data_IF_249293524692
#
_entry.id   IF_249293524692
#
_cell.length_a   1.000
_cell.length_b   1.000
_cell.length_c   1.000
_cell.angle_alpha   90.00
_cell.angle_beta   90.00
_cell.angle_gamma   90.00
#
_symmetry.space_group_name_H-M   'P 1'
#
loop_
_entity.id
_entity.type
_entity.pdbx_description
1 polymer ?
#
# COMPACT_ATOMS: atom_id res chain seq x y z
N UNK A 1 24.21 43.51 -52.72
CA UNK A 1 23.10 43.77 -54.04
C UNK A 1 22.63 42.49 -53.81
N UNK A 2 21.20 41.84 -53.78
CA UNK A 2 20.54 40.66 -54.30
C UNK A 2 21.30 40.00 -55.19
N UNK A 3 20.93 38.59 -55.09
CA UNK A 3 20.73 37.88 -55.98
C UNK A 3 20.63 36.51 -54.99
N UNK A 4 18.97 35.79 -54.67
CA UNK A 4 18.56 34.79 -54.65
C UNK A 4 18.64 33.51 -55.85
N UNK A 5 19.27 32.65 -55.20
CA UNK A 5 19.27 30.79 -56.04
C UNK A 5 18.91 30.47 -54.70
N UNK A 6 18.02 29.47 -55.78
CA UNK A 6 16.98 28.20 -54.76
C UNK A 6 17.83 27.21 -54.60
N UNK A 7 18.40 26.78 -53.22
CA UNK A 7 18.71 25.12 -53.07
C UNK A 7 17.51 24.05 -53.93
N UNK A 8 17.56 23.78 -55.13
CA UNK A 8 16.85 22.59 -54.86
C UNK A 8 17.81 21.33 -54.72
N UNK A 9 17.00 20.88 -53.47
CA UNK A 9 17.71 19.74 -53.12
C UNK A 9 17.67 18.46 -54.03
N UNK A 10 18.66 18.20 -54.45
CA UNK A 10 19.14 16.83 -55.36
C UNK A 10 18.30 15.29 -54.26
N UNK A 11 17.09 14.72 -54.63
CA UNK A 11 17.10 13.26 -54.49
C UNK A 11 17.88 12.76 -54.87
N UNK A 12 18.57 12.17 -54.22
CA UNK A 12 19.14 10.94 -54.47
C UNK A 12 18.04 9.90 -54.10
N UNK A 13 17.91 9.58 -55.03
CA UNK A 13 16.62 8.58 -55.05
C UNK A 13 17.61 7.12 -55.18
N UNK A 14 17.74 6.53 -54.12
CA UNK A 14 18.05 5.23 -53.47
C UNK A 14 16.83 4.17 -53.64
N UNK A 15 16.70 4.08 -54.68
CA UNK A 15 15.60 2.41 -55.38
C UNK A 15 16.04 1.58 -54.60
N UNK A 16 16.18 1.07 -53.80
CA UNK A 16 16.40 -0.38 -52.84
C UNK A 16 15.04 -1.07 -53.59
N UNK A 17 14.79 -1.54 -54.45
CA UNK A 17 14.01 -2.74 -54.71
C UNK A 17 14.05 -3.94 -53.89
N UNK A 18 13.14 -4.08 -52.43
CA UNK A 18 13.04 -4.70 -51.85
C UNK A 18 12.17 -5.61 -52.45
N UNK A 19 12.93 -6.59 -53.43
CA UNK A 19 11.66 -7.70 -53.58
C UNK A 19 11.26 -8.28 -52.60
N UNK A 20 10.10 -7.64 -52.33
CA UNK A 20 9.05 -8.46 -51.11
C UNK A 20 8.59 -9.72 -52.01
N UNK A 21 9.03 -10.52 -51.84
CA UNK A 21 8.34 -11.62 -52.24
C UNK A 21 6.72 -12.19 -51.67
N UNK A 22 6.09 -12.34 -52.50
CA UNK A 22 4.87 -11.98 -51.90
C UNK A 22 4.42 -13.25 -50.75
N UNK A 23 4.12 -12.67 -49.45
CA UNK A 23 4.39 -13.19 -48.11
C UNK A 23 3.53 -14.49 -49.00
N UNK A 24 4.16 -15.82 -48.87
CA UNK A 24 2.95 -16.69 -49.17
C UNK A 24 1.98 -16.97 -48.74
N UNK A 25 1.12 -16.99 -49.25
CA UNK A 25 -0.58 -17.04 -48.25
C UNK A 25 -0.30 -18.27 -47.33
N UNK A 26 -0.83 -17.74 -45.61
CA UNK A 26 -0.43 -18.59 -44.33
C UNK A 26 -1.07 -19.59 -45.06
N UNK A 27 -0.82 -20.67 -44.86
CA UNK A 27 -1.18 -22.23 -45.25
C UNK A 27 -1.64 -22.49 -43.90
N UNK A 28 -2.87 -22.94 -44.22
CA UNK A 28 -4.07 -23.38 -43.27
C UNK A 28 -3.46 -24.75 -42.47
N UNK A 29 -3.06 -24.69 -41.13
CA UNK A 29 -2.99 -26.07 -40.20
C UNK A 29 -3.64 -27.07 -40.66
N UNK A 30 -2.93 -27.94 -41.17
CA UNK A 30 -4.21 -29.50 -41.45
C UNK A 30 -4.31 -29.61 -39.73
N UNK A 31 -3.87 -29.69 -38.57
CA UNK A 31 -4.12 -29.94 -37.20
C UNK A 31 -3.33 -28.91 -36.29
N UNK A 32 -4.17 -28.83 -35.10
CA UNK A 32 -4.03 -27.63 -34.34
C UNK A 32 -4.58 -26.00 -34.31
N UNK A 33 -4.06 -25.52 -33.68
CA UNK A 33 -4.20 -23.81 -33.58
C UNK A 33 -2.94 -22.58 -34.03
N UNK A 34 -2.98 -22.15 -34.99
CA UNK A 34 -1.97 -21.55 -35.51
C UNK A 34 -2.14 -19.85 -35.34
N UNK A 35 -1.27 -18.86 -35.03
CA UNK A 35 -1.89 -17.52 -34.47
C UNK A 35 -0.84 -16.87 -35.21
N UNK A 36 -1.57 -15.67 -36.26
CA UNK A 36 -0.54 -14.78 -36.79
C UNK A 36 -0.80 -12.99 -35.83
N UNK A 37 0.01 -12.73 -35.44
CA UNK A 37 -0.11 -11.34 -34.94
C UNK A 37 -0.43 -10.39 -36.62
N UNK A 38 -2.04 -10.11 -36.23
CA UNK A 38 -2.49 -8.69 -37.41
C UNK A 38 -1.85 -7.67 -36.19
N UNK A 39 -2.00 -6.90 -35.43
CA UNK A 39 -1.77 -5.20 -35.02
C UNK A 39 -1.44 -5.87 -33.30
N UNK A 40 -0.34 -4.95 -33.04
CA UNK A 40 0.22 -4.70 -31.60
C UNK A 40 -0.63 -3.43 -30.93
N UNK A 41 -1.08 -3.19 -30.04
CA UNK A 41 -2.00 -1.78 -29.39
C UNK A 41 -1.09 -1.60 -28.37
N UNK A 42 -1.05 -0.12 -28.07
CA UNK A 42 -0.61 -0.18 -26.82
C UNK A 42 -0.97 -0.24 -25.72
N UNK A 43 0.20 -1.21 -24.83
CA UNK A 43 -0.78 -1.72 -23.50
C UNK A 43 -1.25 -0.38 -22.39
N UNK A 44 -0.72 0.59 -22.47
CA UNK A 44 -1.94 1.38 -21.75
C UNK A 44 -3.37 1.37 -21.93
N UNK A 45 -4.00 1.01 -20.26
CA UNK A 45 -5.58 1.13 -20.38
C UNK A 45 -5.78 2.42 -20.74
N UNK A 46 -6.28 2.66 -22.01
CA UNK A 46 -7.04 3.94 -22.00
C UNK A 46 -8.30 3.80 -23.56
N UNK A 47 -9.34 4.56 -23.63
CA UNK A 47 -10.30 4.91 -24.38
C UNK A 47 -9.85 4.16 -26.01
N UNK A 48 -8.78 4.56 -26.00
CA UNK A 48 -8.11 3.75 -27.65
C UNK A 48 -8.71 2.78 -27.84
N UNK A 49 -7.92 2.02 -26.68
CA UNK A 49 -7.92 0.27 -26.41
C UNK A 49 -8.81 -0.52 -25.82
N UNK A 50 -10.45 0.62 -25.07
CA UNK A 50 -10.95 -0.10 -24.60
C UNK A 50 -11.99 -0.33 -25.54
N UNK A 51 -12.52 -1.52 -25.05
CA UNK A 51 -13.41 -2.56 -25.63
C UNK A 51 -14.59 -3.24 -24.52
N UNK A 52 -15.91 -3.71 -24.77
CA UNK A 52 -16.67 -4.44 -23.85
C UNK A 52 -17.65 -4.95 -24.40
N UNK A 53 -18.17 -6.18 -23.91
CA UNK A 53 -18.69 -7.37 -24.73
C UNK A 53 -20.39 -6.72 -25.33
N UNK A 54 -20.22 -7.38 -26.54
CA UNK A 54 -21.69 -7.10 -27.13
C UNK A 54 -22.48 -7.67 -26.60
N UNK A 55 -24.11 -6.83 -26.39
CA UNK A 55 -25.36 -7.57 -25.79
C UNK A 55 -25.66 -9.40 -26.04
N UNK A 56 -26.13 -9.89 -25.02
CA UNK A 56 -26.54 -11.13 -25.70
C UNK A 56 -25.49 -12.00 -26.08
N UNK A 57 -23.80 -11.65 -26.28
CA UNK A 57 -22.78 -12.24 -26.87
C UNK A 57 -22.72 -13.34 -25.93
N UNK A 58 -22.52 -15.29 -26.69
CA UNK A 58 -22.21 -16.40 -26.38
C UNK A 58 -20.93 -16.56 -26.28
N UNK A 59 -19.90 -16.11 -26.97
CA UNK A 59 -18.46 -15.89 -27.15
C UNK A 59 -17.60 -16.18 -25.54
N UNK A 60 -16.77 -16.91 -25.55
CA UNK A 60 -15.63 -17.22 -24.51
C UNK A 60 -14.66 -15.78 -24.35
N UNK A 61 -13.93 -16.26 -23.31
CA UNK A 61 -12.56 -15.81 -23.23
C UNK A 61 -12.06 -16.87 -23.39
N UNK A 62 -10.59 -17.11 -23.84
CA UNK A 62 -10.00 -18.11 -24.49
C UNK A 62 -8.32 -17.99 -23.87
N UNK A 63 -7.63 -18.86 -23.42
CA UNK A 63 -6.64 -18.98 -22.74
C UNK A 63 -5.67 -18.22 -23.52
N UNK A 64 -4.50 -17.59 -23.01
CA UNK A 64 -3.20 -17.02 -23.51
C UNK A 64 -2.41 -18.08 -23.53
N UNK A 65 -1.71 -18.77 -24.93
CA UNK A 65 -0.59 -19.14 -25.01
C UNK A 65 0.57 -18.80 -25.78
N UNK A 66 1.93 -18.71 -24.93
CA UNK A 66 2.85 -18.01 -26.09
C UNK A 66 4.30 -19.05 -26.09
N UNK A 67 4.21 -19.62 -26.94
CA UNK A 67 5.30 -20.52 -27.14
C UNK A 67 6.63 -19.70 -27.16
N UNK A 68 7.81 -20.23 -26.37
CA UNK A 68 8.86 -19.82 -26.71
C UNK A 68 9.56 -19.82 -27.83
N UNK A 69 10.19 -19.21 -28.40
CA UNK A 69 10.92 -19.48 -29.71
C UNK A 69 11.84 -21.05 -30.45
N UNK A 70 11.64 -21.97 -29.11
CA UNK A 70 12.98 -23.21 -29.37
C UNK A 70 12.28 -24.50 -28.99
N UNK A 71 10.41 -24.29 -28.70
CA UNK A 71 9.90 -26.17 -28.68
C UNK A 71 9.72 -26.91 -29.83
N UNK A 72 9.84 -27.54 -29.69
CA UNK A 72 10.19 -29.18 -30.94
C UNK A 72 9.01 -29.91 -30.62
N UNK A 73 8.39 -30.00 -28.99
CA UNK A 73 7.14 -30.90 -29.08
C UNK A 73 5.65 -30.24 -28.39
N UNK A 74 4.97 -29.90 -29.10
CA UNK A 74 3.90 -28.79 -29.16
C UNK A 74 2.65 -29.71 -28.13
N UNK A 75 2.25 -29.29 -27.16
CA UNK A 75 0.78 -29.74 -26.88
C UNK A 75 -0.57 -29.22 -26.85
N UNK A 76 -1.35 -29.15 -27.68
CA UNK A 76 -2.39 -28.39 -28.43
C UNK A 76 -3.20 -28.30 -27.71
N UNK A 77 -3.52 -28.38 -26.29
CA UNK A 77 -4.81 -28.03 -25.30
C UNK A 77 -4.78 -26.65 -24.89
N UNK A 78 -3.99 -25.58 -25.12
CA UNK A 78 -4.17 -24.24 -24.13
C UNK A 78 -4.72 -23.20 -24.92
N UNK A 79 -5.00 -23.53 -26.21
CA UNK A 79 -5.69 -21.98 -26.97
C UNK A 79 -7.15 -22.54 -26.88
N UNK A 80 -7.38 -23.96 -26.56
CA UNK A 80 -8.73 -24.72 -26.36
C UNK A 80 -9.97 -24.64 -24.87
N UNK A 81 -8.67 -23.93 -24.29
CA UNK A 81 -9.11 -24.16 -22.67
C UNK A 81 -10.45 -22.56 -22.91
N UNK A 82 -11.68 -22.89 -22.81
CA UNK A 82 -12.93 -21.67 -22.41
C UNK A 82 -12.35 -21.40 -20.89
N UNK A 83 -12.10 -20.65 -20.35
CA UNK A 83 -11.41 -19.73 -18.93
C UNK A 83 -13.13 -19.20 -18.88
N UNK A 84 -13.68 -18.39 -19.01
CA UNK A 84 -14.84 -17.70 -19.11
C UNK A 84 -15.84 -17.06 -20.20
N UNK A 85 -16.94 -17.30 -19.86
CA UNK A 85 -18.18 -16.39 -20.73
C UNK A 85 -18.25 -15.59 -20.48
N UNK A 86 -18.40 -14.61 -21.66
CA UNK A 86 -17.86 -13.00 -22.30
C UNK A 86 -19.40 -12.45 -21.62
N UNK A 87 -20.39 -13.10 -21.34
CA UNK A 87 -22.14 -12.45 -20.97
C UNK A 87 -21.71 -12.21 -19.52
N UNK A 88 -21.37 -12.86 -18.78
CA UNK A 88 -21.12 -12.63 -16.90
C UNK A 88 -20.01 -12.09 -17.06
N UNK A 89 -19.62 -11.26 -17.73
CA UNK A 89 -18.66 -10.14 -17.41
C UNK A 89 -19.32 -8.73 -18.13
N UNK A 90 -20.19 -8.29 -18.06
CA UNK A 90 -21.17 -7.33 -19.02
C UNK A 90 -20.55 -5.94 -18.11
N UNK A 91 -20.00 -5.53 -17.02
CA UNK A 91 -18.97 -4.42 -16.25
C UNK A 91 -18.12 -4.21 -16.38
N UNK A 92 -17.56 -5.62 -17.40
CA UNK A 92 -16.01 -5.42 -17.57
C UNK A 92 -15.86 -4.70 -18.54
N UNK A 93 -14.92 -3.75 -19.08
CA UNK A 93 -14.21 -2.89 -19.92
C UNK A 93 -12.96 -4.06 -20.38
N UNK A 94 -12.59 -4.19 -21.29
CA UNK A 94 -11.47 -5.21 -21.70
C UNK A 94 -10.36 -4.46 -22.52
N UNK A 95 -9.49 -4.04 -22.17
CA UNK A 95 -8.41 -3.16 -23.06
C UNK A 95 -7.59 -4.23 -24.01
N UNK A 96 -7.49 -4.10 -25.52
CA UNK A 96 -7.09 -4.94 -26.50
C UNK A 96 -5.40 -4.46 -26.20
N UNK A 97 -5.06 -5.55 -26.86
CA UNK A 97 -3.57 -5.33 -26.50
C UNK A 97 -2.79 -5.51 -27.66
N UNK A 98 -3.92 -7.04 -28.62
CA UNK A 98 -3.17 -7.43 -29.75
C UNK A 98 -4.20 -8.01 -30.49
N UNK A 99 -4.65 -7.84 -32.03
CA UNK A 99 -5.42 -7.92 -32.87
C UNK A 99 -4.45 -9.31 -33.62
N UNK A 100 -5.07 -10.81 -33.64
CA UNK A 100 -4.97 -11.88 -34.30
C UNK A 100 -5.64 -12.53 -35.21
N UNK A 101 -5.31 -13.17 -36.12
CA UNK A 101 -5.79 -14.17 -37.23
C UNK A 101 -5.55 -15.81 -36.11
N UNK A 102 -6.33 -16.31 -36.21
CA UNK A 102 -6.09 -17.50 -35.49
C UNK A 102 -6.55 -18.50 -36.91
N UNK A 103 -5.88 -19.68 -37.16
CA UNK A 103 -5.84 -20.80 -37.62
C UNK A 103 -6.29 -21.82 -37.22
N UNK A 104 -7.52 -23.26 -37.68
CA UNK A 104 -7.99 -23.85 -37.06
C UNK A 104 -8.60 -25.01 -38.11
N UNK A 105 -8.16 -26.19 -38.46
CA UNK A 105 -8.53 -27.12 -39.79
C UNK A 105 -9.15 -26.28 -40.52
N UNK A 106 -8.45 -25.73 -41.62
CA UNK A 106 -8.37 -25.19 -42.45
C UNK A 106 -9.68 -23.37 -42.82
N UNK A 107 -9.67 -23.24 -41.14
CA UNK A 107 -10.92 -21.93 -40.70
C UNK A 107 -10.21 -20.81 -40.09
N UNK A 108 -10.62 -20.03 -40.57
CA UNK A 108 -9.67 -19.08 -39.76
C UNK A 108 -10.95 -18.08 -39.09
N UNK A 109 -10.40 -16.98 -37.84
CA UNK A 109 -11.12 -16.33 -36.93
C UNK A 109 -9.94 -15.08 -36.69
N UNK A 110 -10.73 -14.34 -36.69
CA UNK A 110 -10.26 -12.35 -36.13
C UNK A 110 -10.62 -12.47 -34.67
N UNK A 111 -9.48 -12.78 -33.81
CA UNK A 111 -9.45 -12.32 -32.16
C UNK A 111 -8.89 -11.03 -31.91
N UNK A 112 -9.54 -10.70 -30.36
CA UNK A 112 -8.68 -9.59 -29.96
C UNK A 112 -7.79 -10.63 -28.65
N UNK A 113 -6.62 -10.23 -28.51
CA UNK A 113 -6.20 -10.38 -26.73
C UNK A 113 -6.50 -9.36 -26.04
N UNK A 114 -7.03 -9.53 -24.69
CA UNK A 114 -7.94 -8.46 -23.94
C UNK A 114 -6.98 -9.08 -22.79
N UNK A 115 -7.46 -7.73 -21.70
CA UNK A 115 -7.01 -7.50 -20.57
C UNK A 115 -7.71 -7.13 -19.81
N UNK A 116 -8.60 -7.14 -18.35
CA UNK A 116 -8.98 -6.46 -17.43
C UNK A 116 -8.30 -5.29 -16.91
N UNK A 117 -8.55 -4.37 -16.07
CA UNK A 117 -7.74 -3.45 -15.73
C UNK A 117 -7.14 -3.77 -15.26
N UNK A 118 -7.02 -4.40 -14.12
CA UNK A 118 -6.10 -5.12 -13.18
C UNK A 118 -5.57 -6.37 -13.45
N UNK A 119 -5.40 -6.69 -14.88
CA UNK A 119 -4.84 -7.63 -15.65
C UNK A 119 -4.92 -8.82 -14.57
N UNK A 120 -5.98 -9.39 -13.65
CA UNK A 120 -6.58 -10.49 -13.62
C UNK A 120 -7.55 -11.47 -14.22
N UNK A 121 -7.80 -10.48 -15.31
CA UNK A 121 -8.32 -11.41 -16.32
C UNK A 121 -8.24 -10.93 -17.47
N UNK A 122 -7.56 -12.19 -18.25
CA UNK A 122 -6.72 -11.52 -19.58
C UNK A 122 -6.80 -12.72 -20.80
N UNK A 123 -6.71 -13.08 -22.09
CA UNK A 123 -7.03 -13.88 -22.93
C UNK A 123 -7.58 -13.71 -24.31
N UNK A 124 -7.73 -14.75 -25.32
CA UNK A 124 -7.91 -14.38 -26.96
C UNK A 124 -9.59 -14.52 -26.32
N UNK A 125 -10.56 -13.32 -27.08
CA UNK A 125 -11.88 -13.76 -27.76
C UNK A 125 -12.24 -13.13 -28.91
N UNK A 126 -13.39 -13.80 -29.59
CA UNK A 126 -13.56 -13.12 -31.10
C UNK A 126 -13.85 -12.04 -31.48
N UNK A 127 -13.06 -11.25 -31.76
CA UNK A 127 -13.47 -9.93 -32.25
C UNK A 127 -14.63 -9.14 -32.67
N UNK A 128 -15.22 -10.25 -33.26
CA UNK A 128 -17.02 -9.96 -33.30
C UNK A 128 -18.20 -9.46 -32.42
N UNK A 129 -17.10 -10.19 -31.40
CA UNK A 129 -18.40 -10.39 -29.74
C UNK A 129 -18.03 -8.98 -28.97
N UNK A 130 -16.92 -8.00 -29.32
CA UNK A 130 -16.69 -7.08 -28.52
C UNK A 130 -16.93 -5.78 -29.28
N UNK A 131 -17.45 -4.31 -28.57
CA UNK A 131 -17.93 -3.44 -29.05
C UNK A 131 -16.76 -2.37 -28.47
N UNK A 132 -16.32 -1.30 -29.61
CA UNK A 132 -14.98 -0.32 -29.06
C UNK A 132 -15.98 0.65 -28.01
N UNK A 133 -15.34 0.97 -27.01
CA UNK A 133 -15.86 1.86 -25.51
C UNK A 133 -15.28 1.54 -24.28
N UNK A 134 -15.67 1.73 -23.30
CA UNK A 134 -16.12 1.46 -22.09
C UNK A 134 -17.20 0.49 -21.74
N UNK A 135 -17.50 -0.09 -20.79
CA UNK A 135 -18.67 -0.78 -21.00
C UNK A 135 -19.97 0.35 -20.11
N UNK A 136 -20.84 0.18 -20.30
CA UNK A 136 -22.13 1.21 -20.08
C UNK A 136 -22.64 0.47 -18.78
N UNK A 137 -22.56 -0.26 -18.40
CA UNK A 137 -22.54 -1.18 -17.18
C UNK A 137 -21.54 -0.91 -15.70
N UNK A 138 -22.04 -0.85 -14.98
CA UNK A 138 -21.05 -0.74 -13.38
C UNK A 138 -19.79 -0.04 -13.67
N UNK A 139 -19.27 -0.07 -12.59
CA UNK A 139 -18.21 0.86 -12.53
C UNK A 139 -16.75 0.57 -13.15
N UNK A 140 -16.92 2.02 -14.02
CA UNK A 140 -15.69 1.83 -14.67
C UNK A 140 -14.26 2.83 -14.58
N UNK A 141 -13.15 1.78 -14.14
CA UNK A 141 -11.69 2.88 -14.16
C UNK A 141 -11.68 3.57 -15.40
N UNK A 142 -11.50 4.62 -15.42
CA UNK A 142 -10.71 5.44 -16.91
C UNK A 142 -8.96 5.49 -16.58
N UNK A 143 -8.96 5.70 -15.57
CA UNK A 143 -7.44 6.25 -15.83
C UNK A 143 -7.01 5.71 -14.13
N UNK A 144 -5.69 5.62 -13.72
CA UNK A 144 -4.81 5.66 -12.48
C UNK A 144 -3.89 6.69 -12.57
N UNK A 145 -3.41 7.41 -11.86
CA UNK A 145 -2.78 8.39 -11.43
C UNK A 145 -1.74 8.10 -10.21
N UNK A 146 -0.91 7.48 -10.44
CA UNK A 146 0.59 6.99 -9.66
C UNK A 146 1.87 7.75 -9.89
N UNK A 147 2.94 7.77 -8.71
CA UNK A 147 3.92 8.69 -8.77
C UNK A 147 3.66 9.20 -6.83
N UNK A 148 4.74 10.00 -6.54
CA UNK A 148 5.15 10.17 -5.54
C UNK A 148 4.64 11.58 -4.77
N UNK A 149 4.17 12.00 -6.23
CA UNK A 149 2.92 13.66 -5.47
C UNK A 149 1.73 12.92 -5.27
N UNK A 150 1.29 11.67 -5.83
CA UNK A 150 -0.13 10.37 -5.46
C UNK A 150 0.21 10.09 -4.39
N UNK A 151 1.13 9.49 -3.71
CA UNK A 151 1.35 9.05 -2.49
C UNK A 151 1.15 9.61 -1.37
N UNK A 152 1.34 9.14 -0.39
CA UNK A 152 0.80 9.98 1.14
C UNK A 152 -0.22 8.96 2.09
N UNK A 153 -0.25 9.87 3.01
CA UNK A 153 -1.01 8.93 4.36
C UNK A 153 -2.67 9.98 4.61
N UNK A 154 -3.71 9.26 4.68
CA UNK A 154 -5.15 9.36 4.79
C UNK A 154 -5.60 9.15 5.94
N UNK A 155 -7.14 9.35 5.80
CA UNK A 155 -7.79 9.09 7.66
C UNK A 155 -8.91 9.38 6.59
N UNK A 156 -10.08 8.96 7.96
CA UNK A 156 -11.66 9.25 7.37
C UNK A 156 -11.88 10.33 7.52
N UNK A 157 -12.37 11.43 7.15
CA UNK A 157 -13.15 13.10 7.69
C UNK A 157 -14.10 12.79 8.71
N UNK A 158 -14.79 11.88 8.99
CA UNK A 158 -15.58 11.74 9.98
C UNK A 158 -15.89 10.47 10.25
N UNK A 159 -15.35 9.78 11.63
CA UNK A 159 -15.05 8.62 12.40
C UNK A 159 -16.23 7.67 12.15
N UNK A 160 -17.67 8.61 12.79
CA UNK A 160 -18.82 8.52 12.86
C UNK A 160 -19.22 7.80 11.94
N UNK A 161 -18.94 8.37 10.56
CA UNK A 161 -20.03 7.74 8.83
C UNK A 161 -19.37 6.56 8.19
N UNK A 162 -20.36 6.02 7.97
CA UNK A 162 -20.23 4.81 7.14
C UNK A 162 -19.51 5.15 5.64
N UNK A 163 -18.16 4.83 5.30
CA UNK A 163 -17.28 5.26 4.48
C UNK A 163 -16.79 3.43 4.60
N UNK A 164 -17.14 3.46 3.10
CA UNK A 164 -16.41 1.86 2.62
C UNK A 164 -15.82 1.76 1.43
N UNK A 165 -14.49 1.08 1.72
CA UNK A 165 -13.63 0.33 0.94
C UNK A 165 -13.94 -0.73 -0.14
N UNK A 166 -13.82 -0.28 -1.11
CA UNK A 166 -14.75 -1.27 -2.15
C UNK A 166 -13.41 -1.86 -2.77
N UNK A 167 -13.85 -3.00 -3.64
CA UNK A 167 -12.95 -3.94 -4.34
C UNK A 167 -13.03 -3.20 -5.54
N UNK A 168 -12.25 -3.09 -6.82
CA UNK A 168 -11.61 -2.83 -8.22
C UNK A 168 -13.39 -2.28 -8.57
N UNK A 169 -14.27 -3.68 -8.95
CA UNK A 169 -14.95 -3.45 -9.45
C UNK A 169 -16.58 -2.95 -8.52
N UNK A 170 -16.61 -2.18 -7.68
CA UNK A 170 -17.01 -1.84 -6.69
C UNK A 170 -18.67 -2.64 -6.32
N UNK A 171 -17.89 -3.87 -6.27
CA UNK A 171 -19.30 -5.30 -6.36
C UNK A 171 -19.24 -5.59 -4.71
N UNK A 172 -17.90 -5.48 -3.75
CA UNK A 172 -17.59 -5.84 -2.89
C UNK A 172 -17.02 -4.75 -1.74
N UNK A 173 -17.73 -4.78 -0.41
CA UNK A 173 -17.38 -3.94 0.46
C UNK A 173 -16.22 -4.87 1.00
N UNK A 174 -14.84 -4.47 1.04
CA UNK A 174 -13.56 -5.33 1.70
C UNK A 174 -14.04 -4.57 3.04
N UNK A 175 -13.86 -3.20 3.25
CA UNK A 175 -13.98 -2.67 5.06
C UNK A 175 -15.34 -1.82 4.94
N UNK A 176 -15.56 -0.94 6.15
CA UNK A 176 -16.15 0.04 6.33
C UNK A 176 -15.04 0.99 7.67
N UNK A 177 -14.55 2.04 7.39
CA UNK A 177 -13.44 2.45 7.46
C UNK A 177 -13.90 2.92 9.25
N UNK A 178 -15.29 3.36 8.97
CA UNK A 178 -15.97 3.80 10.65
C UNK A 178 -15.28 2.56 11.90
N UNK A 179 -15.14 1.36 11.25
CA UNK A 179 -14.60 0.49 12.43
C UNK A 179 -13.50 0.43 12.98
N UNK A 180 -12.52 1.32 12.39
CA UNK A 180 -11.32 2.13 12.09
C UNK A 180 -11.03 3.41 12.24
N UNK A 181 -11.69 3.98 13.06
CA UNK A 181 -11.47 5.61 13.46
C UNK A 181 -10.14 6.00 13.41
N UNK A 182 -9.16 5.25 14.37
CA UNK A 182 -7.84 5.76 14.13
C UNK A 182 -6.79 5.20 13.34
N UNK A 183 -7.03 4.87 12.30
CA UNK A 183 -6.25 4.22 11.61
C UNK A 183 -5.84 5.41 10.43
N UNK A 184 -4.81 5.25 10.11
CA UNK A 184 -3.75 5.64 8.95
C UNK A 184 -3.94 4.91 7.58
N UNK A 185 -4.07 5.60 6.84
CA UNK A 185 -4.03 4.79 5.58
C UNK A 185 -3.14 4.98 4.34
N UNK A 186 -2.27 4.19 3.98
CA UNK A 186 -0.97 4.45 2.64
C UNK A 186 -1.96 4.52 1.47
N UNK A 187 -1.88 5.90 0.56
CA UNK A 187 -2.68 6.01 -0.53
C UNK A 187 -1.32 5.17 -1.58
N UNK A 188 -1.62 4.42 -2.73
CA UNK A 188 -0.43 4.58 -3.90
C UNK A 188 -0.74 4.96 -5.17
N UNK A 189 -2.29 4.99 -5.42
CA UNK A 189 -3.02 6.06 -6.75
C UNK A 189 -4.10 6.38 -6.39
N UNK A 190 -4.36 7.20 -7.31
CA UNK A 190 -6.09 8.13 -7.32
C UNK A 190 -6.19 7.25 -9.03
N UNK A 191 -8.05 6.60 -8.72
CA UNK A 191 -8.57 6.25 -9.66
C UNK A 191 -9.89 7.74 -10.28
N UNK A 192 -9.72 7.69 -11.51
CA UNK A 192 -10.78 8.24 -12.05
C UNK A 192 -11.83 7.35 -12.35
N UNK A 193 -12.79 7.18 -11.98
CA UNK A 193 -13.82 6.46 -11.88
C UNK A 193 -15.12 7.14 -12.74
N UNK A 194 -15.84 6.19 -13.27
CA UNK A 194 -17.09 6.68 -14.19
C UNK A 194 -18.11 5.29 -13.78
N UNK A 195 -19.24 5.75 -13.46
CA UNK A 195 -20.17 5.29 -13.18
C UNK A 195 -21.45 5.95 -13.20
N UNK A 196 -23.03 5.76 -14.40
CA UNK A 196 -24.09 6.14 -14.56
C UNK A 196 -23.76 7.31 -15.16
N UNK A 197 -22.79 7.61 -16.04
CA UNK A 197 -22.36 8.52 -17.20
C UNK A 197 -21.88 10.10 -16.20
N UNK A 198 -21.34 9.63 -14.58
CA UNK A 198 -20.81 10.63 -13.62
C UNK A 198 -19.33 9.92 -13.46
N UNK A 199 -18.55 11.19 -13.47
CA UNK A 199 -16.98 11.37 -13.10
C UNK A 199 -16.96 11.16 -11.52
N UNK A 200 -16.12 10.42 -10.94
CA UNK A 200 -15.89 10.54 -9.19
C UNK A 200 -14.76 10.05 -8.92
N UNK A 201 -14.04 10.36 -8.40
CA UNK A 201 -11.96 10.45 -7.93
C UNK A 201 -12.39 9.12 -6.68
N UNK A 202 -11.28 8.18 -6.72
CA UNK A 202 -11.08 7.10 -5.00
C UNK A 202 -9.56 6.73 -5.32
N UNK A 203 -9.26 7.36 -3.80
CA UNK A 203 -7.93 6.81 -3.85
C UNK A 203 -7.85 5.03 -3.52
N UNK A 204 -6.75 4.47 -3.65
CA UNK A 204 -6.43 3.13 -3.34
C UNK A 204 -5.52 3.47 -2.05
N UNK A 205 -6.22 2.67 -0.89
CA UNK A 205 -5.94 2.77 0.19
C UNK A 205 -5.27 1.16 0.32
N UNK A 206 -4.18 1.66 1.34
CA UNK A 206 -3.76 -0.01 1.87
C UNK A 206 -3.32 0.16 3.34
N UNK A 207 -3.70 -0.60 4.46
CA UNK A 207 -2.20 -0.94 5.52
C UNK A 207 -2.65 -1.99 6.50
N UNK A 208 -2.14 -2.13 7.36
CA UNK A 208 -2.15 -3.15 8.63
C UNK A 208 -3.55 -3.12 9.47
N UNK A 209 -4.57 -3.55 9.48
CA UNK A 209 -5.77 -3.35 10.45
C UNK A 209 -5.34 -2.93 11.84
N UNK A 210 -5.17 -2.03 12.55
CA UNK A 210 -4.95 -1.80 13.92
C UNK A 210 -3.40 -1.53 14.57
N UNK A 211 -2.62 -1.73 13.07
CA UNK A 211 -1.51 -1.88 13.34
C UNK A 211 -0.69 -2.91 13.43
N UNK A 212 -1.83 -4.19 13.51
CA UNK A 212 -1.18 -5.51 13.63
C UNK A 212 -2.24 -6.68 13.53
N UNK A 213 -2.84 -6.00 12.35
CA UNK A 213 -4.16 -7.09 11.82
C UNK A 213 -3.63 -7.20 10.12
N UNK A 214 -4.77 -8.40 9.86
CA UNK A 214 -4.63 -8.62 8.31
C UNK A 214 -4.90 -7.38 7.66
N UNK A 215 -3.47 -7.40 6.53
CA UNK A 215 -3.23 -6.43 5.34
C UNK A 215 -4.84 -5.91 4.14
N UNK A 216 -4.99 -5.03 4.70
CA UNK A 216 -5.92 -4.71 3.46
C UNK A 216 -6.17 -3.23 2.68
N UNK A 217 -6.78 -3.74 1.40
CA UNK A 217 -6.70 -1.99 0.69
C UNK A 217 -7.84 -2.30 -0.11
N UNK A 218 -7.76 -0.88 -0.86
CA UNK A 218 -9.28 -1.20 -1.70
C UNK A 218 -9.55 0.41 -2.18
N UNK A 219 -10.58 0.41 -2.73
CA UNK A 219 -11.10 2.10 -3.23
C UNK A 219 -11.66 3.01 -2.23
N UNK A 220 -11.59 3.62 -1.75
CA UNK A 220 -12.03 4.72 -1.27
C UNK A 220 -12.47 5.75 -1.84
N UNK A 221 -13.97 6.66 -1.58
CA UNK A 221 -14.03 7.81 -2.45
C UNK A 221 -13.05 8.78 -1.95
N UNK A 222 -12.50 10.05 -2.31
CA UNK A 222 -11.76 10.77 -2.19
C UNK A 222 -12.31 11.70 -1.06
N UNK A 223 -13.62 12.15 -1.42
CA UNK A 223 -14.48 13.42 -0.66
C UNK A 223 -14.25 13.35 0.96
N UNK A 224 -14.25 11.37 1.53
CA UNK A 224 -14.47 10.80 2.62
C UNK A 224 -12.95 10.65 3.36
N UNK A 225 -12.33 11.79 2.66
CA UNK A 225 -10.91 11.50 3.39
C UNK A 225 -10.02 12.88 3.87
N UNK A 226 -8.99 12.59 4.53
CA UNK A 226 -8.45 14.28 4.54
C UNK A 226 -6.93 13.44 4.97
N UNK A 227 -6.42 14.38 4.22
CA UNK A 227 -4.79 14.16 3.88
C UNK A 227 -3.96 14.08 5.16
N UNK A 228 -2.83 13.43 5.63
CA UNK A 228 -2.04 13.55 6.29
C UNK A 228 -1.66 12.31 7.44
N UNK A 229 -1.37 12.70 9.00
CA UNK A 229 -1.34 11.51 9.89
C UNK A 229 -2.69 11.55 10.93
N UNK A 230 -3.54 10.70 10.80
CA UNK A 230 -4.49 10.41 12.04
C UNK A 230 -3.76 10.94 13.32
N UNK A 231 -4.59 12.20 14.23
CA UNK A 231 -4.27 12.91 14.87
C UNK A 231 -4.59 11.59 16.23
N UNK A 232 -5.90 11.03 16.09
CA UNK A 232 -6.83 9.88 16.88
C UNK A 232 -6.32 8.74 16.53
N UNK A 233 -6.11 7.79 17.83
CA UNK A 233 -5.30 6.74 17.69
C UNK A 233 -5.88 5.62 18.33
N UNK A 234 -7.70 6.35 18.34
CA UNK A 234 -8.67 5.03 18.64
C UNK A 234 -8.78 3.83 18.35
N UNK A 235 -8.35 2.43 18.77
CA UNK A 235 -8.48 1.37 18.36
C UNK A 235 -7.47 0.59 17.76
N UNK A 236 -6.70 1.37 17.73
CA UNK A 236 -4.86 0.83 17.25
C UNK A 236 -4.25 0.43 18.94
N UNK A 237 -3.62 -0.81 18.01
CA UNK A 237 -2.93 -1.81 18.79
C UNK A 237 -1.56 -1.17 19.10
N UNK A 238 -1.05 -0.93 18.25
CA UNK A 238 0.19 0.06 18.18
C UNK A 238 0.50 0.92 17.50
N UNK A 239 1.03 1.57 17.90
CA UNK A 239 1.35 3.45 17.27
C UNK A 239 2.81 3.54 16.92
N UNK A 240 3.47 4.09 16.01
CA UNK A 240 5.00 4.16 16.19
C UNK A 240 5.59 5.67 16.33
N UNK A 241 6.74 5.68 17.31
CA UNK A 241 7.08 7.50 17.51
C UNK A 241 6.42 8.08 16.25
N UNK A 242 6.95 7.90 15.15
CA UNK A 242 7.06 9.00 14.11
C UNK A 242 5.37 9.46 13.12
N UNK A 243 4.68 8.56 13.91
CA UNK A 243 3.16 8.76 13.52
C UNK A 243 2.40 9.84 14.74
N UNK A 244 3.11 10.07 15.63
CA UNK A 244 2.56 11.22 16.29
C UNK A 244 2.94 12.71 15.76
N UNK A 245 1.79 13.44 15.64
CA UNK A 245 2.30 14.77 15.64
C UNK A 245 2.60 15.86 16.65
N UNK A 246 2.70 15.65 17.83
CA UNK A 246 3.20 16.36 19.22
C UNK A 246 3.10 15.70 20.20
N UNK A 247 3.84 16.34 21.64
CA UNK A 247 3.58 15.11 23.09
C UNK A 247 2.50 15.81 23.25
N UNK A 248 1.49 16.13 23.32
CA UNK A 248 -0.26 16.39 23.61
C UNK A 248 -0.54 15.16 22.99
N UNK A 249 -0.45 14.63 21.82
CA UNK A 249 -0.91 13.96 20.95
C UNK A 249 -0.34 12.90 21.44
N UNK A 250 0.65 12.29 21.54
CA UNK A 250 1.14 11.08 22.24
C UNK A 250 0.45 11.25 23.64
N UNK A 251 0.68 12.04 24.29
CA UNK A 251 0.51 11.58 25.90
C UNK A 251 -1.04 11.41 26.15
N UNK A 252 -1.93 11.66 24.81
CA UNK A 252 -3.33 10.95 25.09
C UNK A 252 -3.07 10.08 24.40
N UNK A 253 -2.54 9.38 23.48
CA UNK A 253 -2.69 7.70 23.37
C UNK A 253 -1.84 7.07 24.20
N UNK A 254 -0.84 7.54 25.07
CA UNK A 254 -0.85 6.80 26.07
C UNK A 254 -1.73 6.56 27.25
N UNK A 255 -2.50 7.96 27.62
CA UNK A 255 -3.68 8.15 28.29
C UNK A 255 -5.09 6.89 28.03
N UNK A 256 -5.05 6.29 26.61
CA UNK A 256 -6.38 6.25 26.38
C UNK A 256 -6.14 4.53 25.61
N UNK A 257 -5.24 4.46 25.36
CA UNK A 257 -4.22 3.64 24.68
C UNK A 257 -4.59 1.68 24.97
N UNK A 258 -5.56 1.24 24.03
CA UNK A 258 -6.04 -0.48 25.04
C UNK A 258 -4.53 -1.03 25.66
N UNK A 259 -3.60 -1.08 24.77
CA UNK A 259 -2.08 -1.50 25.70
C UNK A 259 -1.28 -0.66 26.20
N UNK A 260 -1.52 0.68 26.23
CA UNK A 260 -0.76 1.76 27.57
C UNK A 260 -1.23 1.72 28.94
N UNK A 261 -1.43 0.80 29.59
CA UNK A 261 -1.87 0.50 30.76
C UNK A 261 -0.51 0.84 31.52
N UNK A 262 -0.08 -0.03 31.08
CA UNK A 262 1.93 0.02 31.73
C UNK A 262 2.55 1.26 31.62
N UNK A 263 2.23 2.20 31.10
CA UNK A 263 3.02 3.52 30.20
C UNK A 263 2.25 4.24 31.32
N UNK A 264 0.90 4.41 31.28
CA UNK A 264 0.15 5.59 32.06
C UNK A 264 0.78 5.21 33.66
N UNK A 265 0.94 3.99 34.36
CA UNK A 265 1.40 4.10 35.27
C UNK A 265 2.68 4.38 35.79
N UNK A 266 3.65 4.35 34.61
CA UNK A 266 4.88 4.72 34.92
C UNK A 266 4.88 6.27 34.68
N UNK A 267 4.14 6.56 33.89
CA UNK A 267 3.91 7.98 33.70
C UNK A 267 3.99 8.76 35.25
N UNK A 268 2.61 8.13 35.91
CA UNK A 268 2.52 8.75 36.68
C UNK A 268 3.17 8.88 38.48
N UNK A 269 5.11 8.31 37.71
CA UNK A 269 5.88 7.78 38.73
C UNK A 269 6.35 9.16 38.86
N UNK A 270 6.44 9.83 37.87
CA UNK A 270 6.97 11.46 37.99
C UNK A 270 5.76 13.10 37.52
N UNK A 271 5.28 12.99 38.55
CA UNK A 271 4.33 14.00 38.37
C UNK A 271 4.66 15.48 38.01
N UNK A 272 5.86 15.55 38.06
CA UNK A 272 6.37 17.12 37.59
C UNK A 272 7.30 16.99 36.25
N UNK A 273 7.43 15.68 35.51
CA UNK A 273 8.07 15.83 34.44
C UNK A 273 7.50 15.43 33.20
N UNK A 274 7.04 16.17 32.72
CA UNK A 274 5.88 15.58 31.10
C UNK A 274 6.52 14.94 30.57
N UNK A 275 5.97 13.92 30.06
CA UNK A 275 5.84 13.49 28.71
C UNK A 275 6.31 14.26 27.35
N UNK A 276 7.57 13.96 26.73
CA UNK A 276 8.22 14.56 25.59
C UNK A 276 8.46 13.57 24.31
N UNK A 277 7.60 14.26 23.05
CA UNK A 277 7.65 13.13 22.35
C UNK A 277 8.88 13.09 20.86
N UNK A 278 9.75 14.05 21.36
CA UNK A 278 11.32 14.06 20.94
C UNK A 278 12.19 13.44 22.00
N UNK A 279 11.92 13.63 22.19
CA UNK A 279 12.44 12.66 23.82
C UNK A 279 12.13 11.24 23.72
N UNK A 280 10.77 10.80 23.43
CA UNK A 280 10.41 9.47 23.14
C UNK A 280 10.64 9.01 22.50
N UNK A 281 11.16 9.58 21.02
CA UNK A 281 11.72 9.19 20.00
C UNK A 281 13.02 8.93 20.38
N UNK A 282 13.88 9.53 20.42
CA UNK A 282 15.33 9.48 21.30
C UNK A 282 15.44 7.83 22.17
N UNK A 283 14.51 7.68 23.20
CA UNK A 283 14.09 6.66 24.35
C UNK A 283 14.08 5.44 23.12
N UNK A 284 13.11 5.22 22.47
CA UNK A 284 12.78 4.07 21.22
C UNK A 284 13.82 3.96 20.56
N UNK A 285 14.30 4.42 19.75
CA UNK A 285 15.82 4.50 18.95
C UNK A 285 17.04 3.86 19.20
N UNK A 286 17.72 5.33 20.18
CA UNK A 286 18.79 5.41 21.00
C UNK A 286 18.89 4.11 22.30
N UNK A 287 17.74 3.87 22.65
CA UNK A 287 18.01 3.03 24.18
C UNK A 287 17.18 1.94 24.62
N UNK A 288 16.19 1.99 23.46
CA UNK A 288 15.43 0.89 23.68
C UNK A 288 15.90 -0.60 24.23
N UNK A 289 15.15 -1.16 25.14
CA UNK A 289 15.02 -2.85 25.00
C UNK A 289 13.69 -3.14 24.31
N UNK A 290 14.43 -3.78 23.40
CA UNK A 290 13.05 -4.22 22.32
C UNK A 290 13.43 -5.58 21.84
N UNK A 291 12.34 -6.17 21.11
CA UNK A 291 12.37 -7.97 20.08
C UNK A 291 12.71 -7.13 19.27
N UNK A 292 13.48 -8.05 18.29
CA UNK A 292 14.14 -7.45 17.04
C UNK A 292 13.28 -7.34 16.27
N UNK A 293 13.15 -5.96 15.00
CA UNK A 293 12.11 -5.61 14.37
C UNK A 293 10.91 -5.29 14.83
N UNK A 294 11.08 -5.28 15.72
CA UNK A 294 9.70 -3.71 16.43
C UNK A 294 9.21 -2.79 16.17
N UNK A 295 10.81 -2.23 16.31
CA UNK A 295 11.35 -1.06 15.65
C UNK A 295 11.99 -1.28 14.16
N UNK A 296 11.40 -1.42 13.07
CA UNK A 296 11.72 -1.75 11.80
C UNK A 296 13.30 -1.71 11.48
N UNK A 297 13.84 -2.98 11.78
CA UNK A 297 15.49 -2.42 11.57
C UNK A 297 15.69 -1.51 10.44
N UNK A 298 15.59 -0.91 9.61
CA UNK A 298 15.94 -0.58 8.54
C UNK A 298 16.15 0.86 8.72
N UNK A 299 15.00 1.23 9.82
CA UNK A 299 14.40 2.52 10.67
C UNK A 299 15.01 2.76 11.84
N UNK A 300 16.41 1.86 12.66
CA UNK A 300 16.96 2.13 13.88
C UNK A 300 18.10 2.48 13.84
N UNK A 301 18.05 3.42 12.64
CA UNK A 301 19.07 4.53 13.00
C UNK A 301 19.32 5.63 14.15
N UNK A 302 20.22 5.70 14.75
CA UNK A 302 20.28 7.05 16.29
C UNK A 302 19.78 7.51 15.11
N UNK A 303 18.61 8.48 15.96
CA UNK A 303 17.94 9.84 16.01
C UNK A 303 19.14 10.73 17.12
N UNK A 304 19.00 11.82 16.08
CA UNK A 304 19.99 13.55 17.00
C UNK A 304 18.98 13.54 18.19
N UNK A 305 20.20 13.80 19.01
CA UNK A 305 19.57 14.26 20.44
C UNK A 305 19.55 15.93 20.74
N UNK A 306 19.64 15.85 19.13
CA UNK A 306 19.92 17.88 19.42
C UNK A 306 18.78 18.63 20.00
N UNK A 307 18.70 19.73 20.89
CA UNK A 307 17.66 19.91 21.32
C UNK A 307 17.42 19.37 22.56
N UNK A 308 18.04 18.58 23.24
CA UNK A 308 17.93 17.80 24.52
C UNK A 308 19.11 17.73 25.07
N UNK A 309 19.66 18.25 26.51
CA UNK A 309 20.65 18.14 27.07
C UNK A 309 20.50 17.10 28.74
N UNK A 310 21.09 16.87 28.84
CA UNK A 310 21.37 16.13 30.69
C UNK A 310 20.46 14.72 30.16
N UNK A 311 20.65 14.09 29.19
CA UNK A 311 20.17 12.89 28.83
C UNK A 311 20.48 11.91 29.83
N UNK A 312 19.59 11.33 31.07
CA UNK A 312 19.59 10.23 31.32
C UNK A 312 18.58 9.09 30.99
N UNK A 313 19.76 8.24 31.03
CA UNK A 313 19.16 6.64 30.57
C UNK A 313 18.51 6.06 31.72
N UNK A 314 17.54 5.60 32.32
CA UNK A 314 17.16 4.77 32.88
C UNK A 314 16.87 3.18 32.30
N UNK A 315 18.05 2.83 32.14
CA UNK A 315 18.27 1.31 31.55
C UNK A 315 18.15 -0.19 32.22
N UNK A 316 18.38 0.11 33.76
CA UNK A 316 17.98 -0.52 34.61
C UNK A 316 16.16 -1.03 34.74
N UNK A 317 15.32 0.28 34.35
CA UNK A 317 14.13 0.01 34.26
C UNK A 317 13.59 -0.84 33.36
N UNK A 318 14.07 -0.31 31.84
CA UNK A 318 13.88 -0.70 30.41
C UNK A 318 14.19 -2.66 30.48
N UNK A 319 15.38 -2.53 31.26
CA UNK A 319 15.98 -4.03 31.08
C UNK A 319 14.96 -4.84 31.96
N UNK A 320 14.70 -4.39 33.09
CA UNK A 320 13.78 -4.94 34.10
C UNK A 320 12.26 -5.44 33.23
N UNK A 321 11.80 -4.29 32.51
CA UNK A 321 10.77 -4.93 31.77
C UNK A 321 10.38 -5.91 30.76
N UNK A 322 11.26 -5.63 29.76
CA UNK A 322 12.30 -6.69 28.84
C UNK A 322 12.17 -8.19 29.60
N UNK A 323 13.21 -8.17 30.46
CA UNK A 323 12.80 -9.27 31.05
C UNK A 323 11.78 -10.29 31.66
N UNK A 324 11.00 -8.71 31.85
CA UNK A 324 9.84 -9.26 32.33
C UNK A 324 9.02 -9.44 31.67
N UNK A 325 9.07 -9.73 30.53
CA UNK A 325 7.66 -9.08 29.44
C UNK A 325 6.54 -9.53 29.48
N UNK A 326 6.51 -10.76 29.70
CA UNK A 326 5.35 -11.57 30.02
C UNK A 326 4.18 -11.63 31.47
N UNK A 327 5.09 -11.01 32.36
CA UNK A 327 4.52 -10.63 33.58
C UNK A 327 3.46 -10.14 33.91
N UNK A 328 2.76 -9.85 35.11
CA UNK A 328 1.40 -9.00 35.07
C UNK A 328 2.25 -7.16 34.90
N UNK A 329 1.14 -6.41 34.84
CA UNK A 329 1.74 -5.30 34.95
C UNK A 329 2.19 -4.75 36.22
N UNK A 330 1.49 -4.97 37.50
CA UNK A 330 1.78 -5.11 38.98
C UNK A 330 3.43 -5.14 39.25
N UNK A 331 3.51 -6.67 38.82
CA UNK A 331 4.73 -6.89 39.09
C UNK A 331 6.19 -6.00 37.89
N UNK A 332 5.49 -5.71 36.68
CA UNK A 332 6.38 -5.12 35.93
C UNK A 332 6.57 -3.75 36.71
N UNK A 333 5.43 -2.91 37.51
CA UNK A 333 5.23 -1.50 37.73
C UNK A 333 6.21 -1.98 39.01
N UNK A 334 6.28 -2.34 39.87
CA UNK A 334 6.95 -2.57 40.88
C UNK A 334 8.45 -3.28 40.82
N UNK A 335 9.06 -3.58 39.52
CA UNK A 335 10.63 -3.77 39.33
C UNK A 335 10.82 -2.77 38.95
N UNK A 336 10.20 -1.73 38.15
CA UNK A 336 10.52 -0.67 37.67
C UNK A 336 10.68 0.94 38.81
N UNK A 337 9.71 0.35 40.20
CA UNK A 337 10.38 1.56 40.88
C UNK A 337 11.29 1.14 41.76
N UNK A 338 11.69 -0.11 41.86
CA UNK A 338 13.12 -1.03 42.85
C UNK A 338 14.19 -0.53 41.94
N UNK A 339 13.60 -0.88 40.32
CA UNK A 339 14.84 0.06 39.39
C UNK A 339 15.09 1.66 39.35
N UNK A 340 14.40 2.10 39.46
CA UNK A 340 14.32 3.55 39.55
C UNK A 340 15.15 4.16 40.90
N UNK A 341 14.82 3.47 42.19
CA UNK A 341 15.65 3.78 43.12
C UNK A 341 16.91 3.40 43.37
N UNK A 342 17.16 2.39 42.83
CA UNK A 342 18.44 1.70 42.69
C UNK A 342 19.64 2.40 42.03
N UNK A 343 19.09 3.25 41.07
CA UNK A 343 19.45 4.11 39.97
C UNK A 343 19.49 5.78 40.79
N UNK A 344 19.47 5.82 41.79
CA UNK A 344 19.40 7.22 42.46
C UNK A 344 18.01 8.00 42.14
N UNK A 345 16.89 7.70 41.56
CA UNK A 345 15.80 8.09 41.12
C UNK A 345 14.77 7.77 42.20
N UNK A 346 14.84 7.75 44.08
CA UNK A 346 13.57 7.82 43.86
C UNK A 346 12.46 8.28 44.35
N UNK A 347 11.49 7.38 45.06
CA UNK A 347 9.94 8.06 45.03
C UNK A 347 10.06 10.12 45.12
N UNK A 348 10.74 9.92 46.14
CA UNK A 348 10.81 11.67 46.69
C UNK A 348 11.63 12.53 45.83
N UNK A 349 12.66 11.68 44.98
CA UNK A 349 13.38 12.46 43.99
C UNK A 349 12.44 13.00 42.71
N UNK A 350 11.94 12.07 42.03
CA UNK A 350 10.97 11.67 41.31
C UNK A 350 10.15 12.88 41.17
N UNK A 351 9.36 12.97 42.78
CA UNK A 351 8.17 14.25 42.78
C UNK A 351 8.84 15.40 42.99
N UNK A 352 10.14 15.57 43.03
CA UNK A 352 10.57 17.09 43.49
C UNK A 352 11.84 17.48 42.16
N UNK A 353 11.75 16.42 40.55
CA UNK A 353 12.13 16.52 39.52
C UNK A 353 11.66 17.77 39.02
N UNK A 354 12.25 18.84 38.70
CA UNK A 354 11.97 19.69 37.84
C UNK A 354 12.47 19.95 36.42
N UNK A 355 11.95 20.80 35.63
CA UNK A 355 13.13 21.14 34.52
C UNK A 355 13.07 19.96 33.47
N UNK A 356 13.04 18.88 33.81
CA UNK A 356 13.15 17.46 32.92
C UNK A 356 11.92 16.93 32.26
N UNK A 357 12.02 16.48 30.81
CA UNK A 357 10.88 16.13 30.41
C UNK A 357 11.39 14.38 30.51
N UNK A 358 10.27 13.70 30.13
CA UNK A 358 10.40 12.37 30.41
C UNK A 358 9.81 11.59 28.70
N UNK A 359 11.17 10.71 28.75
CA UNK A 359 10.98 10.31 27.34
C UNK A 359 10.61 8.77 27.55
N UNK A 360 9.85 8.08 27.20
CA UNK A 360 8.77 6.97 27.35
C UNK A 360 8.63 6.36 25.74
N UNK A 361 8.67 5.07 25.53
CA UNK A 361 8.28 4.42 24.45
C UNK A 361 8.23 3.32 25.19
N UNK A 362 7.04 2.47 25.34
CA UNK A 362 6.21 1.48 25.36
C UNK A 362 5.43 0.31 24.55
N UNK A 363 5.99 -0.76 24.13
CA UNK A 363 5.19 -1.37 23.70
C UNK A 363 5.04 -3.12 24.53
N UNK A 364 4.09 -2.97 24.93
CA UNK A 364 3.56 -4.34 26.35
C UNK A 364 2.74 -5.50 26.09
N UNK A 365 3.58 -6.40 25.11
CA UNK A 365 3.08 -8.08 24.99
C UNK A 365 2.17 -7.68 24.01
N UNK A 366 2.01 -7.20 22.82
CA UNK A 366 0.89 -6.94 21.64
C UNK A 366 1.18 -8.25 21.57
N UNK A 367 0.28 -8.75 20.76
CA UNK A 367 -0.17 -10.48 19.98
C UNK A 367 0.43 -9.85 18.53
N UNK A 368 1.42 -10.53 17.84
CA UNK A 368 1.40 -10.09 16.64
C UNK A 368 0.90 -11.17 15.33
N UNK A 369 -0.83 -11.68 15.87
CA UNK A 369 -1.26 -12.70 15.21
C UNK A 369 -0.84 -12.68 13.27
N UNK A 370 -0.41 -11.35 12.91
CA UNK A 370 -0.35 -11.48 11.33
C UNK A 370 1.23 -11.82 11.00
N UNK A 371 2.24 -11.09 11.46
CA UNK A 371 3.70 -11.34 11.64
C UNK A 371 3.65 -9.36 11.00
N UNK A 372 3.09 -8.84 11.63
CA UNK A 372 3.45 -7.19 11.22
C UNK A 372 3.62 -6.10 11.44
N UNK A 373 4.16 -6.72 12.82
CA UNK A 373 5.09 -5.82 13.86
C UNK A 373 6.51 -6.72 13.93
N UNK A 374 6.26 -8.21 14.23
CA UNK A 374 7.93 -8.41 14.69
C UNK A 374 8.32 -8.97 12.83
N UNK A 375 9.50 -8.44 12.67
CA UNK A 375 10.30 -8.79 11.60
C UNK A 375 10.19 -10.36 11.16
N UNK A 376 10.45 -10.72 10.05
CA UNK A 376 10.50 -12.32 9.25
C UNK A 376 9.25 -12.88 9.15
N UNK A 377 8.27 -12.26 9.89
CA UNK A 377 6.72 -13.45 10.01
C UNK A 377 6.86 -14.22 11.28
N UNK A 378 7.81 -13.81 12.29
CA UNK A 378 7.39 -14.33 13.16
C UNK A 378 6.65 -13.81 14.52
N UNK A 379 5.68 -15.31 14.59
CA UNK A 379 4.56 -15.03 15.36
C UNK A 379 4.94 -15.14 16.62
N UNK A 380 3.82 -14.29 17.83
CA UNK A 380 4.65 -14.06 18.98
C UNK A 380 4.00 -12.50 19.62
N UNK A 381 4.41 -12.27 20.67
CA UNK A 381 3.88 -10.91 21.57
C UNK A 381 5.45 -9.59 21.23
N UNK A 382 5.01 -8.73 20.22
CA UNK A 382 6.24 -7.43 20.34
C UNK A 382 5.68 -6.58 22.20
N UNK A 383 7.26 -6.60 22.18
CA UNK A 383 7.48 -5.72 23.49
C UNK A 383 8.91 -5.07 23.08
N UNK A 384 9.14 -3.39 23.92
CA UNK A 384 9.70 -2.55 23.39
C UNK A 384 9.50 -1.50 24.63
N UNK A 385 10.72 -1.56 25.38
CA UNK A 385 10.53 -0.69 26.73
C UNK A 385 11.75 0.23 26.92
N UNK A 386 11.35 1.45 26.63
CA UNK A 386 12.62 2.71 26.67
C UNK A 386 11.71 3.55 27.88
N UNK A 387 13.37 4.14 28.30
CA UNK A 387 12.68 5.24 29.64
C UNK A 387 13.74 6.18 29.70
N UNK A 388 14.04 7.15 29.29
CA UNK A 388 14.95 8.42 29.65
C UNK A 388 14.15 9.54 30.09
N UNK A 389 15.38 10.50 30.31
CA UNK A 389 15.36 11.95 30.80
C UNK A 389 16.07 12.82 30.52
N UNK A 390 15.39 13.68 30.27
CA UNK A 390 16.58 15.28 29.27
C UNK A 390 16.09 15.86 29.92
N UNK A 391 16.79 17.00 29.90
CA UNK A 391 15.98 18.61 29.89
C UNK A 391 15.76 19.43 28.43
N UNK A 392 15.00 20.16 27.88
CA UNK A 392 15.11 20.86 26.61
C UNK A 392 16.28 21.81 27.07
N UNK A 393 16.86 22.31 25.63
CA UNK A 393 18.03 22.85 25.39
C UNK A 393 17.04 24.49 25.30
N UNK A 394 17.39 24.94 26.16
CA UNK A 394 17.21 26.57 26.21
C UNK A 394 17.49 27.55 25.05
N UNK A 395 18.51 27.30 24.45
CA UNK A 395 18.40 27.57 22.49
C UNK A 395 17.88 26.71 21.35
N UNK A 396 16.86 26.05 21.68
CA UNK A 396 16.01 26.06 20.60
C UNK A 396 14.33 26.60 20.13
N UNK A 397 14.54 27.72 20.76
CA UNK A 397 13.10 28.46 20.58
C UNK A 397 13.91 29.49 19.45
N UNK A 398 13.96 28.75 18.35
CA UNK A 398 13.49 29.74 16.94
C UNK A 398 14.32 28.15 15.91
N UNK A 399 12.92 27.52 15.68
CA UNK A 399 13.30 27.34 13.70
C UNK A 399 11.72 27.07 13.83
#
# INVERSE_FOLDING_TARGET
>A
MKKVIQIIGIFIASLLFMLTAPSAPAQAAHNGYRIKVLKTYDSEASIANAYHAKPKTQAYVWSKYFGGSEDKNFNYKDFQKKLYKLSNYRSTTWFVQQKVRVYHHLKSGTYYYVTNFSRGRQGYVKASALQKGYSPYGYQILQKKYGTKNRGSFYIKNPSQNVYMWDWTHTKKRLNLKDYPGMTWSRAHIATVKHNGKISYYDYLGGYLRGNGKYISGYVYTGNLTEGTNPIHTGQNIVYPNDFLNSSNYLNYIQTGHYQKLAREIVKLFPNTPVDLGLSKIAAYNYASDDEGVLWYEDKNTVSTKGYTDIISLKLASNYLYKHKTASNAVKLAGVKSALDKTGYPASKRAALSGYKLGIYIVNNIPDKYGSIIQDGAYGHASVYALILGKTDDSSTNE
#
